data_IF_930418686854
#
_entry.id   IF_930418686854
#
_cell.length_a   1.000
_cell.length_b   1.000
_cell.length_c   1.000
_cell.angle_alpha   90.00
_cell.angle_beta   90.00
_cell.angle_gamma   90.00
#
_symmetry.space_group_name_H-M   'P 1'
#
loop_
_entity.id
_entity.type
_entity.pdbx_description
1 polymer ?
#
# COMPACT_ATOMS: atom_id res chain seq x y z
N UNK A 1 -39.21 -41.27 -13.60
CA UNK A 1 -39.24 -42.58 -12.01
C UNK A 1 -38.18 -43.69 -12.91
N UNK A 2 -37.44 -43.69 -12.56
CA UNK A 2 -36.59 -45.02 -12.18
C UNK A 2 -34.90 -44.64 -12.12
N UNK A 3 -34.65 -44.82 -10.60
CA UNK A 3 -32.89 -44.48 -10.32
C UNK A 3 -32.06 -45.45 -11.37
N UNK A 4 -30.87 -45.66 -11.19
CA UNK A 4 -30.34 -46.72 -11.85
C UNK A 4 -28.81 -46.32 -11.39
N UNK A 5 -27.81 -46.23 -10.10
CA UNK A 5 -26.70 -46.31 -9.75
C UNK A 5 -25.80 -47.25 -10.57
N UNK A 6 -24.55 -47.01 -11.31
CA UNK A 6 -23.80 -48.04 -11.52
C UNK A 6 -22.31 -47.47 -11.03
N UNK A 7 -21.70 -48.06 -10.05
CA UNK A 7 -20.23 -47.36 -9.48
C UNK A 7 -19.06 -48.65 -10.39
N UNK A 8 -18.23 -47.96 -10.79
CA UNK A 8 -16.70 -48.55 -10.91
C UNK A 8 -16.14 -47.86 -11.86
N UNK A 9 -14.66 -47.55 -12.12
CA UNK A 9 -13.77 -48.05 -11.06
C UNK A 9 -12.40 -47.26 -11.25
N UNK A 10 -11.37 -47.40 -10.16
CA UNK A 10 -10.59 -46.66 -10.23
C UNK A 10 -9.30 -47.31 -10.83
N UNK A 11 -8.50 -46.15 -11.82
CA UNK A 11 -7.24 -46.57 -12.43
C UNK A 11 -6.04 -45.50 -11.72
N UNK A 12 -5.32 -46.09 -10.74
CA UNK A 12 -4.08 -45.57 -10.85
C UNK A 12 -2.83 -45.50 -11.86
N UNK A 13 -1.98 -45.33 -12.72
CA UNK A 13 -0.68 -45.64 -13.19
C UNK A 13 -0.35 -44.49 -12.36
N UNK A 14 0.89 -45.53 -11.85
CA UNK A 14 1.87 -45.07 -11.15
C UNK A 14 3.12 -45.05 -12.63
N UNK A 15 3.81 -44.01 -12.74
CA UNK A 15 5.10 -43.36 -13.47
C UNK A 15 5.67 -43.44 -13.13
N UNK A 16 6.98 -43.64 -12.39
CA UNK A 16 8.29 -43.06 -11.88
C UNK A 16 9.14 -43.07 -13.47
N UNK A 17 9.31 -41.72 -13.29
CA UNK A 17 10.55 -40.88 -14.51
C UNK A 17 11.49 -40.24 -13.34
N UNK A 18 12.79 -40.86 -13.63
CA UNK A 18 14.23 -40.29 -13.42
C UNK A 18 14.60 -39.61 -14.39
N UNK A 19 15.10 -38.82 -14.48
CA UNK A 19 16.62 -37.99 -15.20
C UNK A 19 16.43 -36.67 -14.82
N UNK A 20 17.43 -36.25 -14.36
CA UNK A 20 19.28 -36.11 -14.97
C UNK A 20 19.28 -35.12 -16.28
N UNK A 21 19.32 -34.03 -16.10
CA UNK A 21 20.33 -32.89 -16.65
C UNK A 21 19.71 -32.20 -17.98
N UNK A 22 18.91 -31.17 -18.16
CA UNK A 22 19.51 -30.51 -18.75
C UNK A 22 19.13 -28.68 -18.44
N UNK A 23 20.36 -28.10 -18.05
CA UNK A 23 20.87 -27.33 -17.62
C UNK A 23 20.14 -26.40 -18.61
N UNK A 24 18.97 -25.93 -19.47
CA UNK A 24 18.91 -25.21 -20.41
C UNK A 24 19.64 -23.55 -20.81
N UNK A 25 19.95 -23.54 -20.65
CA UNK A 25 20.68 -21.88 -21.55
C UNK A 25 19.45 -20.87 -21.26
N UNK A 26 19.00 -20.23 -20.21
CA UNK A 26 17.89 -19.14 -20.30
C UNK A 26 18.10 -18.14 -21.71
N UNK A 27 17.39 -18.12 -22.75
CA UNK A 27 17.52 -17.36 -23.65
C UNK A 27 17.24 -16.41 -23.45
N UNK A 28 17.88 -15.38 -23.18
CA UNK A 28 17.52 -13.95 -22.75
C UNK A 28 16.34 -13.40 -23.63
N UNK A 29 15.44 -13.41 -23.14
CA UNK A 29 14.19 -12.18 -24.22
C UNK A 29 14.24 -10.86 -23.20
N UNK A 30 14.35 -10.42 -24.12
CA UNK A 30 14.71 -8.80 -24.24
C UNK A 30 14.01 -8.06 -23.25
N UNK A 31 14.24 -8.19 -21.67
CA UNK A 31 13.34 -7.36 -20.74
C UNK A 31 13.87 -6.05 -20.74
N UNK A 32 13.30 -5.03 -21.33
CA UNK A 32 13.47 -4.12 -21.20
C UNK A 32 12.91 -3.34 -20.49
N UNK A 33 13.89 -2.22 -19.58
CA UNK A 33 13.29 -1.47 -18.44
C UNK A 33 14.10 -0.41 -19.10
N UNK A 34 13.73 1.04 -19.02
CA UNK A 34 14.34 2.66 -18.27
C UNK A 34 15.00 2.90 -17.72
N UNK A 35 15.00 1.91 -16.81
CA UNK A 35 15.42 2.24 -15.27
C UNK A 35 16.78 1.24 -15.22
N UNK A 36 17.32 2.16 -14.48
CA UNK A 36 18.74 1.73 -13.63
C UNK A 36 18.59 0.43 -12.99
N UNK A 37 19.06 -1.03 -12.92
CA UNK A 37 18.91 -1.83 -11.76
C UNK A 37 20.08 -1.68 -10.57
N UNK A 38 19.32 -1.38 -9.80
CA UNK A 38 19.95 -1.15 -7.98
C UNK A 38 20.31 -2.74 -7.56
N UNK A 39 21.30 -2.37 -6.20
CA UNK A 39 22.02 -3.97 -5.87
C UNK A 39 20.49 -4.39 -4.91
N UNK A 40 20.11 -5.75 -5.34
CA UNK A 40 18.71 -6.52 -4.96
C UNK A 40 19.05 -6.14 -3.22
N UNK A 41 17.65 -6.00 -2.69
CA UNK A 41 17.38 -5.86 -1.27
C UNK A 41 17.10 -7.16 -0.76
N UNK A 42 17.53 -7.52 0.34
CA UNK A 42 17.30 -7.95 1.71
C UNK A 42 16.24 -7.96 2.80
N UNK A 43 15.26 -9.09 2.22
CA UNK A 43 14.58 -9.24 2.40
C UNK A 43 14.41 -9.82 4.64
N UNK A 44 13.57 -9.23 5.86
CA UNK A 44 13.96 -9.58 6.85
C UNK A 44 12.60 -10.30 7.21
N UNK A 45 12.50 -11.63 7.19
CA UNK A 45 10.61 -11.86 7.86
C UNK A 45 10.39 -11.22 9.03
N UNK A 46 9.42 -10.80 9.34
CA UNK A 46 9.15 -10.30 10.81
C UNK A 46 8.12 -11.43 11.32
N UNK A 47 7.92 -11.94 12.74
CA UNK A 47 6.81 -12.70 13.29
C UNK A 47 5.32 -11.85 13.27
N UNK A 48 4.85 -12.82 12.93
CA UNK A 48 2.92 -12.51 12.74
C UNK A 48 2.49 -13.61 13.40
N UNK A 49 1.00 -13.26 13.55
CA UNK A 49 0.26 -14.05 14.68
C UNK A 49 0.08 -15.39 13.50
N UNK A 50 0.01 -16.60 13.83
CA UNK A 50 -0.72 -17.76 13.26
C UNK A 50 -1.86 -17.74 12.71
N UNK A 51 -1.41 -17.62 10.96
CA UNK A 51 -2.67 -17.66 10.43
C UNK A 51 -3.22 -18.97 10.34
N UNK A 52 -3.49 -19.78 11.02
CA UNK A 52 -4.13 -20.78 10.44
C UNK A 52 -5.24 -20.14 10.82
N UNK A 53 -5.71 -19.63 12.43
CA UNK A 53 -6.90 -19.07 12.68
C UNK A 53 -7.40 -18.14 11.95
N UNK A 54 -7.28 -18.35 11.10
CA UNK A 54 -7.41 -16.93 9.62
C UNK A 54 -8.13 -17.48 8.57
N UNK A 55 -7.21 -18.34 7.63
CA UNK A 55 -7.99 -19.15 6.55
C UNK A 55 -6.56 -18.44 5.81
N UNK A 56 -7.60 -18.33 4.25
CA UNK A 56 -6.88 -17.13 3.40
C UNK A 56 -7.01 -15.90 3.64
N UNK A 57 -5.93 -15.08 4.28
CA UNK A 57 -5.72 -13.87 4.60
C UNK A 57 -6.01 -12.93 2.79
N UNK A 58 -6.76 -12.58 2.68
CA UNK A 58 -7.20 -11.51 1.56
C UNK A 58 -6.66 -9.66 1.61
N UNK A 59 -6.59 -9.03 3.01
CA UNK A 59 -6.50 -7.90 3.50
C UNK A 59 -5.58 -7.80 4.89
N UNK A 60 -4.92 -7.01 4.88
CA UNK A 60 -4.40 -6.31 6.36
C UNK A 60 -4.55 -4.32 6.34
N UNK A 61 -4.93 -4.05 7.64
CA UNK A 61 -4.93 -3.20 8.16
C UNK A 61 -4.01 -3.00 8.98
N UNK A 62 -2.77 -1.68 9.18
CA UNK A 62 -1.96 -2.20 9.81
C UNK A 62 -1.73 -0.45 10.28
N UNK A 63 -1.17 -0.19 11.66
CA UNK A 63 -0.72 1.22 12.56
C UNK A 63 0.16 0.79 13.03
N UNK A 64 1.23 1.30 13.10
CA UNK A 64 2.51 0.70 13.89
C UNK A 64 2.78 -0.88 14.21
N UNK A 65 2.85 -1.03 15.51
CA UNK A 65 3.06 -2.75 15.60
C UNK A 65 1.49 -3.48 15.52
N UNK A 66 0.63 -2.79 15.68
CA UNK A 66 -1.05 -2.91 15.87
C UNK A 66 -1.47 -3.14 14.45
N UNK A 67 -2.50 -4.35 14.25
CA UNK A 67 -2.60 -4.49 12.65
C UNK A 67 -4.22 -5.87 13.29
N UNK A 68 -4.97 -5.49 11.87
CA UNK A 68 -6.27 -6.23 11.75
C UNK A 68 -5.57 -7.23 10.16
N UNK A 69 -5.79 -8.47 10.22
CA UNK A 69 -5.28 -9.39 9.18
C UNK A 69 -7.22 -10.03 8.93
N UNK A 70 -7.54 -9.74 7.43
CA UNK A 70 -8.84 -10.29 7.36
C UNK A 70 -8.93 -11.51 6.03
N UNK A 71 -9.65 -12.55 6.75
CA UNK A 71 -9.62 -13.60 5.67
C UNK A 71 -10.75 -14.40 5.65
N UNK A 72 -10.59 -15.77 5.08
CA UNK A 72 -11.96 -16.52 4.90
C UNK A 72 -12.48 -17.05 5.89
N UNK A 73 -11.71 -17.04 7.31
CA UNK A 73 -12.81 -17.68 8.23
C UNK A 73 -13.06 -16.07 9.41
N UNK A 74 -12.78 -15.08 8.66
CA UNK A 74 -13.10 -13.90 9.97
C UNK A 74 -12.10 -12.91 9.59
N UNK A 75 -11.78 -12.31 10.98
CA UNK A 75 -10.73 -11.48 11.39
C UNK A 75 -10.35 -11.24 12.62
N UNK A 76 -8.60 -11.41 12.10
CA UNK A 76 -7.86 -11.18 13.77
C UNK A 76 -7.17 -10.22 13.94
N UNK A 77 -7.19 -9.17 15.02
CA UNK A 77 -6.54 -7.97 15.44
C UNK A 77 -5.75 -8.71 16.62
N UNK A 78 -4.31 -8.10 16.16
CA UNK A 78 -2.93 -8.11 16.96
C UNK A 78 -2.40 -6.96 17.19
N UNK A 79 -2.12 -6.82 18.57
CA UNK A 79 -1.23 -5.80 18.69
C UNK A 79 -0.06 -6.36 19.66
N UNK A 80 1.07 -5.44 19.10
CA UNK A 80 2.37 -5.73 19.40
C UNK A 80 2.70 -6.66 19.46
N UNK A 81 2.63 -7.83 18.08
CA UNK A 81 2.78 -9.17 17.91
C UNK A 81 1.94 -9.88 19.24
N UNK A 82 0.92 -9.82 19.28
CA UNK A 82 -0.17 -10.81 20.53
C UNK A 82 -1.80 -10.66 19.51
N UNK A 83 -2.21 -11.83 19.56
CA UNK A 83 -3.18 -12.20 19.43
C UNK A 83 -4.49 -11.23 20.05
N UNK A 84 -4.75 -10.36 20.09
CA UNK A 84 -5.95 -9.28 21.27
C UNK A 84 -7.18 -10.26 21.28
N UNK A 85 -7.89 -10.32 20.03
CA UNK A 85 -9.39 -10.60 19.43
C UNK A 85 -9.32 -11.58 17.60
N UNK A 86 -10.62 -12.20 17.82
CA UNK A 86 -10.61 -12.84 16.65
C UNK A 86 -12.34 -12.73 16.68
N UNK A 87 -12.65 -12.99 15.14
CA UNK A 87 -14.11 -12.92 14.98
C UNK A 87 -14.06 -13.69 13.57
N UNK A 88 -15.21 -14.39 13.58
CA UNK A 88 -15.79 -15.27 12.36
C UNK A 88 -17.07 -14.97 11.65
N UNK A 89 -17.83 -14.08 12.05
CA UNK A 89 -19.08 -13.76 11.22
C UNK A 89 -19.01 -13.31 10.18
N UNK A 90 -18.14 -12.20 9.63
CA UNK A 90 -17.88 -11.63 8.17
C UNK A 90 -16.53 -12.50 7.76
N UNK A 91 -16.61 -13.43 6.92
CA UNK A 91 -16.12 -14.13 6.18
C UNK A 91 -15.28 -13.93 4.93
N UNK A 92 -16.02 -12.60 4.01
CA UNK A 92 -15.87 -12.30 2.85
C UNK A 92 -15.24 -10.91 2.66
N UNK A 93 -14.28 -10.51 2.52
CA UNK A 93 -13.20 -9.20 2.36
C UNK A 93 -13.10 -8.88 0.96
N UNK A 94 -12.55 -7.58 0.69
CA UNK A 94 -11.82 -7.25 -0.15
C UNK A 94 -10.89 -6.20 -0.24
N UNK A 95 -10.43 -5.59 1.12
CA UNK A 95 -9.93 -4.85 0.86
C UNK A 95 -9.23 -4.32 2.41
N UNK A 96 -8.57 -3.63 2.83
CA UNK A 96 -8.45 -3.03 4.05
C UNK A 96 -8.08 -1.63 3.99
N UNK A 97 -8.06 -0.71 5.74
CA UNK A 97 -7.07 0.24 5.21
C UNK A 97 -7.07 0.40 6.96
N UNK A 98 -5.81 1.18 7.62
CA UNK A 98 -6.00 2.22 8.51
C UNK A 98 -6.72 3.69 8.13
N UNK A 99 -7.06 4.00 9.07
CA UNK A 99 -7.83 5.28 8.39
C UNK A 99 -7.61 6.07 9.70
N UNK A 100 -7.96 7.49 9.41
CA UNK A 100 -8.03 8.53 10.89
C UNK A 100 -9.45 8.27 11.21
N UNK A 101 -9.22 7.94 12.66
CA UNK A 101 -10.44 7.56 13.38
C UNK A 101 -11.75 9.14 13.39
N UNK A 102 -12.83 8.46 13.06
CA UNK A 102 -13.94 9.75 12.81
C UNK A 102 -14.29 10.38 13.95
N UNK A 103 -13.88 9.94 15.35
CA UNK A 103 -14.06 10.43 16.38
C UNK A 103 -12.80 11.51 16.67
N UNK A 104 -11.93 11.63 16.21
CA UNK A 104 -10.71 12.32 15.56
C UNK A 104 -9.43 11.99 16.94
N UNK A 105 -9.71 10.63 17.30
CA UNK A 105 -8.34 10.23 18.39
C UNK A 105 -8.40 9.00 17.70
N UNK A 106 -6.60 9.09 17.24
CA UNK A 106 -5.79 8.67 16.64
C UNK A 106 -5.92 7.47 14.88
N UNK A 107 -5.95 5.99 14.86
CA UNK A 107 -6.45 5.50 13.88
C UNK A 107 -7.34 4.54 14.13
N UNK A 108 -8.15 3.88 13.13
CA UNK A 108 -8.86 2.51 12.94
C UNK A 108 -8.04 1.60 12.14
N UNK A 109 -8.24 0.53 12.55
CA UNK A 109 -8.20 -0.22 11.51
C UNK A 109 -9.16 -1.29 11.01
N UNK A 110 -9.58 -0.74 9.48
CA UNK A 110 -11.08 -1.01 8.95
C UNK A 110 -10.85 -2.54 8.07
N UNK A 111 -12.04 -3.46 7.82
CA UNK A 111 -11.90 -4.13 6.55
C UNK A 111 -13.05 -3.47 6.09
N UNK A 112 -13.20 -3.92 4.88
CA UNK A 112 -13.90 -3.59 3.59
C UNK A 112 -14.62 -5.15 3.42
N UNK A 113 -15.73 -5.66 3.70
CA UNK A 113 -16.68 -6.49 3.49
C UNK A 113 -16.82 -6.65 2.13
N UNK A 114 -17.28 -7.84 1.65
CA UNK A 114 -17.65 -8.02 0.07
C UNK A 114 -18.68 -7.41 0.13
N UNK A 115 -19.62 -7.14 1.03
CA UNK A 115 -21.46 -6.82 0.43
C UNK A 115 -20.74 -5.06 0.66
N UNK A 116 -19.46 -4.34 0.86
CA UNK A 116 -19.14 -3.68 0.84
C UNK A 116 -19.52 -2.26 1.97
N UNK A 117 -19.38 -2.94 3.34
CA UNK A 117 -19.39 -2.34 4.46
C UNK A 117 -17.96 -1.76 4.76
N UNK A 118 -17.96 -0.78 5.46
CA UNK A 118 -16.29 -0.43 6.31
C UNK A 118 -16.87 -0.76 7.93
N UNK A 119 -15.86 -1.87 7.89
CA UNK A 119 -16.09 -2.83 9.53
C UNK A 119 -14.81 -2.42 10.14
N UNK A 120 -14.87 -1.96 11.53
CA UNK A 120 -13.79 -1.88 12.27
C UNK A 120 -14.09 -3.22 13.43
N UNK A 121 -12.99 -3.94 13.64
CA UNK A 121 -13.06 -5.07 14.67
C UNK A 121 -12.68 -4.35 16.17
N UNK A 122 -13.66 -4.26 17.14
CA UNK A 122 -13.59 -3.77 18.51
C UNK A 122 -12.78 -5.05 19.31
N UNK A 123 -12.07 -4.63 20.63
CA UNK A 123 -11.39 -5.32 21.54
C UNK A 123 -12.78 -6.39 22.35
N UNK A 124 -13.55 -5.53 22.01
CA UNK A 124 -14.53 -6.84 22.48
C UNK A 124 -15.21 -7.94 21.74
N UNK A 125 -14.56 -7.99 20.24
CA UNK A 125 -14.70 -9.24 19.90
C UNK A 125 -15.83 -9.13 18.75
N UNK A 126 -16.31 -7.22 18.22
CA UNK A 126 -17.71 -7.36 17.68
C UNK A 126 -17.23 -6.40 16.79
N UNK A 127 -17.84 -6.74 15.04
CA UNK A 127 -17.44 -5.56 13.96
C UNK A 127 -18.61 -4.03 14.40
N UNK A 128 -18.09 -3.14 14.50
CA UNK A 128 -18.84 -1.94 14.48
C UNK A 128 -18.91 -1.36 12.88
N UNK A 129 -19.98 -1.20 12.54
CA UNK A 129 -19.88 -0.33 10.96
C UNK A 129 -19.90 0.89 11.07
N UNK A 130 -18.56 1.16 11.09
CA UNK A 130 -18.13 2.82 11.03
C UNK A 130 -18.88 3.47 9.91
N UNK A 131 -18.97 2.18 8.33
CA UNK A 131 -19.59 3.65 7.14
C UNK A 131 -21.25 4.16 7.86
N UNK A 132 -21.78 3.65 8.56
CA UNK A 132 -22.77 4.59 8.92
C UNK A 132 -22.52 5.66 9.34
N UNK A 133 -21.60 6.29 10.23
CA UNK A 133 -21.07 7.68 10.43
C UNK A 133 -20.61 8.30 9.25
N UNK A 134 -20.99 8.07 8.40
CA UNK A 134 -20.50 8.54 7.19
C UNK A 134 -21.61 9.19 6.12
N UNK A 135 -21.61 10.10 5.19
CA UNK A 135 -22.49 10.17 4.75
C UNK A 135 -23.00 9.47 3.23
N UNK A 136 -22.79 7.96 3.46
CA UNK A 136 -23.13 7.30 2.37
C UNK A 136 -24.60 6.73 2.53
N UNK A 137 -25.12 6.76 1.12
CA UNK A 137 -26.34 7.06 0.80
C UNK A 137 -26.90 5.50 1.04
N UNK A 138 -28.33 5.26 1.75
CA UNK A 138 -28.66 4.12 2.17
C UNK A 138 -28.52 2.95 0.53
N UNK A 139 -28.11 1.99 0.83
CA UNK A 139 -27.66 0.84 -0.43
C UNK A 139 -26.61 0.96 -1.53
N UNK A 140 -25.86 2.38 -0.86
CA UNK A 140 -24.36 2.39 -1.83
C UNK A 140 -23.25 1.34 -0.98
N UNK A 141 -22.61 1.09 -2.04
CA UNK A 141 -21.51 0.28 -1.42
C UNK A 141 -20.30 1.02 -1.49
N UNK A 142 -19.27 0.57 -0.23
CA UNK A 142 -18.10 1.06 -0.28
C UNK A 142 -17.27 -0.33 -1.38
N UNK A 143 -16.52 0.29 -2.74
CA UNK A 143 -15.61 -0.69 -3.48
C UNK A 143 -14.00 -0.77 -3.06
N UNK A 144 -13.94 0.44 -2.48
CA UNK A 144 -12.86 0.40 -1.87
C UNK A 144 -12.15 1.71 -0.93
N UNK A 145 -10.71 1.59 -0.43
CA UNK A 145 -10.20 2.72 0.55
C UNK A 145 -9.29 3.02 0.50
N UNK A 146 -9.06 4.03 0.06
CA UNK A 146 -7.27 4.70 0.22
C UNK A 146 -7.08 5.83 0.97
N UNK A 147 -6.37 5.72 2.27
CA UNK A 147 -5.58 6.90 3.13
C UNK A 147 -4.91 7.88 1.96
N UNK A 148 -5.29 9.24 2.14
CA UNK A 148 -4.64 10.42 1.22
C UNK A 148 -3.80 11.07 2.43
N UNK A 149 -3.84 11.20 3.75
CA UNK A 149 -3.16 11.44 4.59
C UNK A 149 -3.79 11.18 6.26
N UNK A 150 -2.89 11.51 6.68
CA UNK A 150 -3.20 10.74 8.56
C UNK A 150 -4.38 11.74 9.17
N UNK A 151 -4.72 12.76 8.31
CA UNK A 151 -6.29 13.25 8.70
C UNK A 151 -7.17 13.41 7.79
N UNK A 152 -7.04 12.67 6.20
CA UNK A 152 -7.74 12.18 5.27
C UNK A 152 -8.01 11.35 4.50
N UNK A 153 -8.99 10.59 4.77
CA UNK A 153 -9.29 9.31 3.39
C UNK A 153 -10.55 9.25 2.48
N UNK A 154 -10.37 8.56 1.10
CA UNK A 154 -11.03 8.50 0.16
C UNK A 154 -11.69 7.09 0.05
N UNK A 155 -12.74 7.48 -0.14
CA UNK A 155 -13.90 5.94 -0.42
C UNK A 155 -14.37 5.66 -1.73
N UNK A 156 -14.05 5.32 -2.74
CA UNK A 156 -14.76 4.76 -3.90
C UNK A 156 -16.09 4.03 -3.51
N UNK A 157 -17.28 4.57 -3.77
CA UNK A 157 -18.39 3.93 -3.89
C UNK A 157 -19.07 4.18 -5.28
N UNK A 158 -20.58 3.59 -5.44
CA UNK A 158 -21.39 3.34 -6.39
C UNK A 158 -21.26 4.65 -7.36
N UNK A 159 -20.83 4.68 -8.00
CA UNK A 159 -20.83 6.13 -9.00
C UNK A 159 -20.41 7.19 -8.19
N UNK A 160 -19.42 7.12 -7.02
CA UNK A 160 -18.71 8.78 -6.77
C UNK A 160 -17.31 8.19 -5.90
N UNK A 161 -16.53 8.81 -5.46
CA UNK A 161 -15.36 9.30 -4.84
C UNK A 161 -16.56 9.44 -3.25
N UNK A 162 -16.17 9.70 -1.92
CA UNK A 162 -16.11 10.45 -1.18
C UNK A 162 -14.89 10.75 -0.34
N UNK A 163 -14.43 11.85 -0.44
CA UNK A 163 -13.54 12.26 0.50
C UNK A 163 -13.93 12.94 1.82
N UNK A 164 -12.75 12.02 2.58
CA UNK A 164 -13.43 12.49 4.17
C UNK A 164 -12.17 13.25 4.86
N UNK A 165 -12.51 14.21 5.43
CA UNK A 165 -11.16 15.10 6.12
C UNK A 165 -12.06 15.12 7.58
N UNK A 166 -10.99 14.27 8.58
CA UNK A 166 -11.58 14.05 10.00
C UNK A 166 -11.37 15.40 10.92
N UNK A 167 -10.22 15.68 10.45
CA UNK A 167 -9.47 16.95 11.33
C UNK A 167 -9.94 18.29 11.41
N UNK A 168 -10.61 18.34 9.41
CA UNK A 168 -11.96 19.43 9.59
C UNK A 168 -13.11 18.83 9.87
N UNK A 169 -13.64 17.87 10.27
CA UNK A 169 -15.17 17.58 9.86
C UNK A 169 -15.27 17.58 9.00
N UNK A 170 -15.19 17.83 7.57
CA UNK A 170 -15.74 17.64 6.72
C UNK A 170 -15.49 16.87 5.39
N UNK A 171 -16.66 16.40 4.47
CA UNK A 171 -16.72 15.75 3.37
C UNK A 171 -16.83 16.02 2.01
N UNK A 172 -16.25 15.40 1.45
CA UNK A 172 -16.79 16.16 -0.36
C UNK A 172 -17.03 14.53 -1.48
N UNK A 173 -18.31 15.09 -1.70
CA UNK A 173 -18.52 13.94 -3.00
C UNK A 173 -17.96 14.52 -4.34
N UNK A 174 -17.83 13.53 -5.08
CA UNK A 174 -17.12 13.64 -6.17
C UNK A 174 -17.69 12.50 -7.08
N UNK A 175 -18.31 13.16 -8.08
CA UNK A 175 -19.35 12.23 -9.15
C UNK A 175 -18.22 11.69 -9.93
N UNK A 176 -18.37 10.08 -9.83
CA UNK A 176 -17.06 9.61 -10.82
C UNK A 176 -17.31 8.26 -11.01
N UNK A 177 -17.47 7.42 -12.38
CA UNK A 177 -17.63 6.25 -12.83
C UNK A 177 -17.31 5.36 -11.97
N UNK A 178 -18.13 4.29 -11.46
CA UNK A 178 -17.44 3.37 -9.90
C UNK A 178 -16.14 2.60 -10.37
N UNK A 179 -15.67 2.63 -9.40
CA UNK A 179 -13.89 2.48 -9.60
C UNK A 179 -13.86 0.98 -8.98
N UNK A 180 -13.18 -0.23 -9.27
CA UNK A 180 -12.47 -1.52 -9.06
C UNK A 180 -11.39 -1.06 -7.68
N UNK A 181 -11.33 -0.47 -7.55
CA UNK A 181 -10.73 -0.27 -6.63
C UNK A 181 -9.83 1.41 -6.30
N UNK A 182 -9.41 1.57 -5.35
CA UNK A 182 -8.77 3.49 -5.00
C UNK A 182 -7.29 3.25 -4.85
N UNK A 183 -6.52 4.33 -5.08
CA UNK A 183 -5.18 4.33 -4.44
C UNK A 183 -5.42 6.15 -4.51
N UNK A 184 -4.44 6.74 -3.48
CA UNK A 184 -5.10 8.02 -2.97
C UNK A 184 -3.73 9.12 -2.85
N UNK A 185 -3.99 10.14 -2.94
CA UNK A 185 -2.63 11.25 -2.45
C UNK A 185 -3.68 12.31 -1.91
N UNK A 186 -2.90 13.40 -1.17
CA UNK A 186 -3.72 14.60 -0.47
C UNK A 186 -4.19 15.28 -2.10
N UNK A 187 -3.65 15.11 -3.24
CA UNK A 187 -4.17 15.96 -4.38
C UNK A 187 -4.54 15.37 -5.42
N UNK A 188 -4.53 13.74 -5.28
CA UNK A 188 -5.20 12.92 -6.53
C UNK A 188 -5.68 12.00 -6.21
N UNK A 189 -6.63 11.16 -7.25
CA UNK A 189 -7.26 9.76 -6.47
C UNK A 189 -7.39 9.41 -7.67
N UNK A 190 -7.09 7.88 -7.73
CA UNK A 190 -6.98 7.44 -8.67
C UNK A 190 -7.66 5.64 -8.69
N UNK A 191 -8.41 5.42 -9.77
CA UNK A 191 -8.49 4.19 -9.85
C UNK A 191 -9.22 3.59 -10.74
N UNK A 192 -9.32 2.01 -11.28
CA UNK A 192 -9.76 1.50 -12.47
C UNK A 192 -11.15 1.08 -12.74
N UNK A 193 -11.64 1.13 -13.85
CA UNK A 193 -12.87 0.99 -14.30
C UNK A 193 -12.74 0.02 -15.35
N UNK A 194 -12.76 -1.77 -15.54
CA UNK A 194 -12.22 -2.13 -16.07
C UNK A 194 -10.90 -1.90 -16.66
N UNK A 195 -10.78 -1.54 -18.14
CA UNK A 195 -9.39 -1.33 -18.66
C UNK A 195 -9.19 0.48 -18.98
N UNK A 196 -10.07 1.14 -18.28
CA UNK A 196 -10.06 2.42 -17.48
C UNK A 196 -9.36 3.25 -16.80
N UNK A 197 -8.02 4.19 -16.76
CA UNK A 197 -7.96 4.55 -15.48
C UNK A 197 -8.81 5.89 -15.50
N UNK A 198 -8.92 6.11 -14.03
CA UNK A 198 -9.51 7.68 -13.65
C UNK A 198 -8.89 8.20 -12.44
N UNK A 199 -8.44 9.32 -12.82
CA UNK A 199 -7.77 10.09 -11.86
C UNK A 199 -8.67 11.41 -11.85
N UNK A 200 -8.90 11.51 -10.24
CA UNK A 200 -9.91 13.24 -10.14
C UNK A 200 -8.57 13.32 -9.35
N UNK A 201 -8.60 15.30 -9.75
CA UNK A 201 -7.33 16.02 -9.05
C UNK A 201 -8.53 16.76 -7.65
N UNK A 202 -8.00 16.87 -6.89
CA UNK A 202 -8.97 16.80 -5.45
C UNK A 202 -9.21 18.05 -5.39
N UNK A 203 -8.63 19.42 -5.64
CA UNK A 203 -8.75 20.63 -5.67
C UNK A 203 -9.50 21.21 -7.08
N UNK A 204 -9.69 20.70 -8.11
CA UNK A 204 -10.21 21.30 -9.31
C UNK A 204 -12.00 20.51 -9.48
N UNK A 205 -11.57 19.26 -8.30
CA UNK A 205 -12.75 17.97 -8.60
C UNK A 205 -13.04 17.99 -9.84
N UNK A 206 -11.91 17.68 -10.79
CA UNK A 206 -12.14 17.48 -12.55
C UNK A 206 -11.27 15.47 -12.30
N UNK A 207 -12.80 14.94 -12.90
CA UNK A 207 -11.97 13.59 -13.32
C UNK A 207 -11.56 13.99 -14.86
N UNK A 208 -10.51 12.95 -15.09
CA UNK A 208 -9.94 12.65 -16.24
C UNK A 208 -10.07 11.17 -16.71
N UNK A 209 -10.24 10.68 -17.99
CA UNK A 209 -9.84 9.28 -18.22
C UNK A 209 -9.09 8.86 -18.98
N UNK A 210 -8.09 7.88 -19.07
CA UNK A 210 -7.38 7.07 -20.05
C UNK A 210 -7.66 5.38 -20.14
N UNK A 211 -7.82 4.98 -21.48
CA UNK A 211 -7.80 3.96 -21.81
C UNK A 211 -6.63 3.40 -21.62
N UNK A 212 -6.41 2.35 -20.61
CA UNK A 212 -5.16 1.75 -20.37
C UNK A 212 -5.38 0.55 -20.22
N UNK A 213 -5.31 -0.65 -21.30
CA UNK A 213 -5.72 -2.02 -21.44
C UNK A 213 -4.89 -2.90 -21.11
N UNK A 214 -5.68 -3.76 -19.90
CA UNK A 214 -5.58 -4.56 -19.27
C UNK A 214 -4.59 -3.96 -17.82
N UNK A 215 -5.47 -3.15 -17.35
CA UNK A 215 -4.63 -2.48 -16.24
C UNK A 215 -5.65 -3.24 -14.97
N UNK A 216 -4.50 -3.62 -13.63
CA UNK A 216 -5.10 -4.35 -13.14
C UNK A 216 -4.56 -3.67 -11.58
N UNK A 217 -3.85 -2.81 -11.37
CA UNK A 217 -3.81 -1.97 -10.39
C UNK A 217 -3.17 -0.38 -10.52
N UNK A 218 -3.41 0.91 -9.65
CA UNK A 218 -3.30 1.95 -9.89
C UNK A 218 -2.47 2.10 -8.54
N UNK A 219 -1.48 3.01 -8.29
CA UNK A 219 -0.61 3.34 -7.18
C UNK A 219 0.01 4.96 -7.01
N UNK A 220 0.23 5.64 -6.40
CA UNK A 220 1.27 6.81 -6.13
C UNK A 220 2.45 6.33 -5.60
N UNK A 221 3.24 7.12 -6.45
CA UNK A 221 5.33 6.80 -5.89
C UNK A 221 5.09 8.30 -4.57
N UNK A 222 6.21 7.90 -4.13
CA UNK A 222 6.50 9.14 -3.28
C UNK A 222 6.83 10.67 -3.66
N UNK A 223 7.13 10.80 -4.81
CA UNK A 223 7.27 12.22 -5.88
C UNK A 223 5.28 12.50 -5.98
N UNK A 224 4.13 11.48 -5.68
CA UNK A 224 3.09 11.56 -6.00
C UNK A 224 2.59 11.03 -7.56
N UNK A 225 3.71 11.09 -8.15
CA UNK A 225 3.61 10.28 -9.94
C UNK A 225 2.86 8.87 -9.73
N UNK A 226 1.64 8.84 -10.58
CA UNK A 226 0.92 7.90 -10.94
C UNK A 226 1.59 7.05 -11.74
N UNK A 227 1.17 5.47 -11.15
CA UNK A 227 1.53 4.13 -11.69
C UNK A 227 0.68 3.59 -11.77
N UNK A 228 0.61 2.40 -12.69
CA UNK A 228 -0.49 1.46 -13.18
C UNK A 228 0.80 0.69 -13.82
N UNK A 229 -0.31 -0.63 -13.22
CA UNK A 229 0.25 -1.90 -13.54
C UNK A 229 -0.64 -2.76 -14.61
N UNK A 230 -0.19 -3.47 -15.84
CA UNK A 230 -1.00 -4.23 -16.63
C UNK A 230 -0.32 -5.51 -16.46
N UNK A 231 -0.92 -7.01 -16.88
CA UNK A 231 0.15 -8.25 -16.90
C UNK A 231 1.15 -7.98 -17.44
N UNK A 232 1.98 -6.84 -18.56
CA UNK A 232 3.18 -7.08 -18.84
C UNK A 232 3.86 -5.96 -18.75
N UNK A 233 3.24 -4.80 -18.38
CA UNK A 233 4.33 -3.27 -17.93
C UNK A 233 3.77 -2.73 -16.78
N UNK A 234 4.70 -2.55 -15.80
CA UNK A 234 4.64 -1.04 -15.19
C UNK A 234 4.46 0.27 -15.61
N UNK A 235 3.80 1.05 -16.30
CA UNK A 235 3.42 2.73 -16.07
C UNK A 235 3.77 3.89 -15.30
N UNK A 236 4.22 4.37 -15.49
CA UNK A 236 4.36 5.75 -14.78
C UNK A 236 4.20 7.09 -15.51
N UNK A 237 3.04 7.59 -15.06
CA UNK A 237 2.99 9.28 -15.42
C UNK A 237 4.38 9.82 -15.44
N UNK A 238 4.79 10.91 -16.73
CA UNK A 238 5.59 11.65 -16.65
C UNK A 238 5.75 12.75 -16.05
N UNK A 239 6.50 13.27 -14.96
CA UNK A 239 5.95 14.59 -14.04
C UNK A 239 5.00 14.27 -12.62
N UNK A 240 4.40 14.91 -12.26
CA UNK A 240 3.61 14.74 -11.02
C UNK A 240 2.04 14.98 -11.21
N UNK A 241 1.88 15.63 -12.43
CA UNK A 241 0.34 15.70 -12.71
C UNK A 241 0.26 16.18 -14.07
N UNK A 242 -1.00 15.04 -14.89
CA UNK A 242 -1.45 15.28 -15.96
C UNK A 242 -0.60 14.57 -17.13
N UNK A 243 0.55 14.01 -16.99
CA UNK A 243 1.05 13.29 -17.76
C UNK A 243 0.75 12.19 -18.35
N UNK A 244 1.86 12.38 -19.61
CA UNK A 244 1.87 10.65 -20.27
C UNK A 244 2.37 9.70 -19.55
N UNK A 245 1.68 8.29 -19.77
CA UNK A 245 1.94 7.12 -19.13
C UNK A 245 3.12 6.67 -19.80
N UNK A 246 4.39 6.49 -19.63
CA UNK A 246 5.70 5.81 -20.34
C UNK A 246 5.35 4.74 -19.45
N UNK A 247 5.71 3.94 -20.60
CA UNK A 247 5.93 2.38 -19.71
C UNK A 247 8.06 2.09 -19.34
N UNK A 248 7.93 2.25 -17.92
CA UNK A 248 8.97 2.14 -17.00
C UNK A 248 9.93 0.45 -16.89
N UNK A 249 8.93 -0.41 -17.13
CA UNK A 249 8.92 -1.97 -16.95
C UNK A 249 8.10 -2.50 -18.00
N UNK A 250 9.04 -3.82 -18.34
CA UNK A 250 8.66 -4.28 -20.04
C UNK A 250 8.80 -5.53 -19.67
N UNK A 251 8.05 -6.81 -19.67
CA UNK A 251 7.83 -8.34 -18.84
C UNK A 251 6.71 -9.08 -20.13
N UNK A 252 7.40 -9.86 -20.96
CA UNK A 252 6.51 -10.72 -22.21
C UNK A 252 6.72 -11.78 -21.73
N UNK A 253 8.20 -12.09 -20.64
CA UNK A 253 8.45 -13.49 -19.81
C UNK A 253 7.47 -13.78 -18.63
N UNK A 254 7.50 -12.80 -18.14
CA UNK A 254 6.43 -13.12 -16.91
C UNK A 254 5.61 -11.92 -16.63
N UNK A 255 4.29 -12.64 -15.91
CA UNK A 255 2.94 -11.58 -15.56
C UNK A 255 3.64 -10.56 -14.45
N UNK A 256 2.92 -9.41 -15.10
CA UNK A 256 3.57 -8.66 -13.03
C UNK A 256 1.75 -8.67 -12.82
N UNK A 257 2.31 -9.26 -11.62
CA UNK A 257 0.36 -9.48 -10.52
C UNK A 257 -0.08 -8.46 -9.60
N UNK A 258 1.33 -7.76 -9.48
CA UNK A 258 0.35 -6.83 -7.98
C UNK A 258 1.48 -5.89 -8.28
N UNK A 259 0.64 -4.95 -7.53
CA UNK A 259 1.29 -3.11 -6.83
C UNK A 259 0.85 -2.46 -5.97
N UNK A 260 1.49 -2.25 -5.15
CA UNK A 260 1.38 -1.18 -3.89
C UNK A 260 2.15 -0.38 -3.87
N UNK A 261 1.77 0.63 -2.64
CA UNK A 261 2.83 1.86 -2.59
C UNK A 261 2.45 2.01 -0.47
N UNK A 262 3.34 2.30 -0.38
CA UNK A 262 3.28 2.74 1.26
C UNK A 262 4.60 3.10 1.99
N UNK A 263 4.79 4.08 2.61
CA UNK A 263 5.94 4.50 3.79
C UNK A 263 7.22 4.62 2.48
N UNK A 264 6.64 5.67 1.40
CA UNK A 264 7.62 6.08 0.75
C UNK A 264 8.17 4.74 -0.74
N UNK A 265 7.99 3.82 -0.73
CA UNK A 265 8.45 2.66 -1.14
C UNK A 265 7.29 2.06 -2.31
N UNK A 266 7.49 1.85 -3.34
CA UNK A 266 6.47 0.84 -4.48
C UNK A 266 7.14 -0.33 -4.38
N UNK A 267 5.63 -1.28 -4.48
CA UNK A 267 6.35 -2.62 -4.84
C UNK A 267 5.35 -3.20 -6.01
N UNK A 268 5.90 -4.25 -6.76
CA UNK A 268 5.20 -4.77 -7.38
C UNK A 268 5.97 -6.41 -7.61
N UNK A 269 4.64 -7.28 -8.08
CA UNK A 269 5.20 -8.50 -8.57
C UNK A 269 5.40 -9.04 -9.56
N UNK A 270 6.44 -9.88 -10.05
CA UNK A 270 6.85 -10.20 -10.90
C UNK A 270 6.92 -11.60 -11.22
N UNK A 271 5.94 -12.34 -11.61
CA UNK A 271 6.02 -13.76 -11.25
C UNK A 271 6.13 -14.27 -9.92
N UNK A 272 6.95 -14.35 -9.24
CA UNK A 272 7.49 -14.83 -8.14
C UNK A 272 7.85 -14.01 -7.14
N UNK A 273 8.66 -12.74 -7.84
CA UNK A 273 9.79 -12.21 -7.07
C UNK A 273 8.84 -10.70 -7.04
N UNK A 274 9.10 -10.25 -5.62
CA UNK A 274 8.92 -8.58 -5.53
C UNK A 274 9.72 -8.10 -6.00
N UNK A 275 9.74 -7.00 -6.29
CA UNK A 275 10.50 -5.80 -6.86
C UNK A 275 9.93 -4.29 -6.45
N UNK A 276 11.07 -3.80 -5.82
CA UNK A 276 10.70 -2.37 -5.54
C UNK A 276 11.64 -1.39 -6.57
N UNK A 277 10.45 -0.55 -6.62
CA UNK A 277 10.49 0.47 -7.21
C UNK A 277 11.23 2.25 -6.43
N UNK A 278 12.48 2.31 -6.66
CA UNK A 278 13.19 3.56 -5.73
C UNK A 278 13.60 4.50 -6.37
N UNK A 279 12.77 5.84 -6.54
CA UNK A 279 12.87 6.78 -7.80
C UNK A 279 13.30 6.30 -8.64
N UNK A 280 13.99 6.22 -9.53
CA UNK A 280 14.59 5.78 -10.81
C UNK A 280 15.48 4.27 -11.23
N UNK A 281 15.60 3.79 -10.03
CA UNK A 281 16.17 2.27 -9.75
C UNK A 281 15.28 1.06 -9.28
N UNK A 282 15.40 0.12 -10.24
CA UNK A 282 14.41 -1.43 -10.20
C UNK A 282 15.46 -2.25 -8.64
N UNK A 283 14.97 -2.64 -7.78
CA UNK A 283 15.28 -3.16 -7.08
C UNK A 283 15.07 -4.41 -6.62
N UNK A 284 15.46 -5.85 -7.09
CA UNK A 284 14.58 -7.08 -6.40
C UNK A 284 14.74 -7.46 -4.95
N UNK A 285 13.53 -7.87 -4.31
CA UNK A 285 13.70 -7.84 -2.92
C UNK A 285 13.96 -9.68 -3.03
N UNK A 286 14.71 -9.96 -2.07
CA UNK A 286 15.42 -11.22 -1.98
C UNK A 286 14.68 -11.94 -1.18
N UNK A 287 14.39 -13.31 -0.94
CA UNK A 287 13.74 -14.20 -0.27
C UNK A 287 12.27 -14.28 -0.23
N UNK A 288 11.44 -13.65 -0.42
CA UNK A 288 9.84 -13.45 -0.10
C UNK A 288 9.61 -14.23 -1.69
N UNK A 289 9.43 -15.36 -1.91
CA UNK A 289 8.85 -15.75 -3.11
C UNK A 289 7.17 -15.85 -2.65
N UNK A 290 6.24 -15.21 -4.08
CA UNK A 290 4.78 -15.07 -3.69
C UNK A 290 4.62 -16.06 -4.53
N UNK A 291 4.24 -17.10 -4.56
CA UNK A 291 3.55 -18.22 -5.23
C UNK A 291 1.89 -17.77 -5.54
N UNK A 292 1.31 -18.39 -6.72
CA UNK A 292 -0.07 -18.42 -7.19
C UNK A 292 -1.57 -17.89 -6.49
N UNK A 293 -1.25 -18.48 -5.46
CA UNK A 293 -1.73 -18.33 -4.27
C UNK A 293 -2.03 -16.98 -3.37
N UNK A 294 -0.83 -16.72 -3.24
CA UNK A 294 -0.11 -15.63 -2.36
C UNK A 294 -0.58 -14.13 -3.08
N UNK A 295 -0.85 -13.39 -2.38
CA UNK A 295 -1.16 -11.45 -3.23
C UNK A 295 -0.27 -10.97 -2.21
N UNK A 296 0.21 -9.33 -2.57
CA UNK A 296 1.09 -8.69 -2.30
C UNK A 296 0.10 -7.66 -1.38
N UNK A 297 0.39 -7.47 -0.53
CA UNK A 297 -0.13 -6.07 0.32
C UNK A 297 1.01 -5.47 0.70
N UNK A 298 1.15 -3.76 0.80
CA UNK A 298 2.18 -3.15 0.84
C UNK A 298 1.69 -1.95 1.95
N UNK A 299 2.72 -2.49 3.39
CA UNK A 299 2.01 -1.34 4.70
C UNK A 299 2.64 0.21 4.42
N UNK A 300 1.64 0.63 5.38
CA UNK A 300 2.07 2.19 5.98
C UNK A 300 3.45 2.17 5.77
N UNK A 301 4.31 1.25 6.51
CA UNK A 301 5.70 1.79 6.64
C UNK A 301 6.62 1.08 5.40
N UNK A 302 6.39 0.82 4.48
CA UNK A 302 6.86 0.23 3.29
C UNK A 302 7.18 -0.95 2.95
N UNK A 303 7.09 -2.02 4.73
CA UNK A 303 7.01 -3.44 4.44
C UNK A 303 5.68 -3.96 3.43
N UNK A 304 6.13 -5.29 3.30
CA UNK A 304 5.43 -6.25 2.01
C UNK A 304 5.23 -7.01 3.23
N UNK A 305 3.31 -7.33 2.67
CA UNK A 305 2.90 -8.40 3.57
C UNK A 305 2.65 -9.41 2.06
N UNK A 306 2.97 -10.76 2.59
CA UNK A 306 2.39 -11.94 1.42
C UNK A 306 1.12 -12.06 2.47
N UNK A 307 0.01 -12.09 1.53
CA UNK A 307 -1.38 -12.39 2.09
C UNK A 307 -1.89 -13.94 1.25
N UNK A 308 -2.49 -14.84 2.25
CA UNK A 308 -3.25 -15.96 0.99
C UNK A 308 -2.57 -17.27 2.14
N UNK A 309 -3.08 -17.80 2.33
CA UNK A 309 -2.86 -19.17 2.66
C UNK A 309 -1.79 -19.31 4.36
N UNK A 310 -0.84 -18.34 4.30
CA UNK A 310 -0.17 -18.37 5.26
C UNK A 310 0.27 -16.66 5.05
N UNK A 311 0.24 -16.08 6.32
CA UNK A 311 0.23 -14.44 6.53
C UNK A 311 2.02 -14.41 6.26
N UNK A 312 2.72 -13.83 6.02
CA UNK A 312 3.82 -13.41 6.57
C UNK A 312 3.79 -11.51 6.26
N UNK A 313 5.03 -10.89 7.17
CA UNK A 313 5.18 -9.80 6.99
C UNK A 313 7.19 -9.72 6.75
N UNK A 314 7.13 -8.54 5.87
CA UNK A 314 8.98 -8.63 5.06
C UNK A 314 8.84 -7.19 5.40
N UNK A 315 10.51 -7.14 5.76
CA UNK A 315 10.90 -6.07 5.95
C UNK A 315 12.13 -5.27 5.17
N UNK A 316 12.54 -4.83 4.45
CA UNK A 316 13.79 -4.37 4.06
C UNK A 316 14.92 -4.07 5.30
N UNK A 317 15.58 -4.35 5.10
CA UNK A 317 17.14 -4.04 6.09
C UNK A 317 17.43 -2.55 5.72
N UNK A 318 17.26 -1.98 6.91
CA UNK A 318 17.60 -0.65 7.16
C UNK A 318 18.96 -0.48 7.09
N UNK A 319 19.65 0.59 6.26
CA UNK A 319 20.57 0.68 6.21
C UNK A 319 21.09 1.53 7.85
N UNK A 320 22.18 1.52 9.10
CA UNK A 320 22.52 2.17 9.73
C UNK A 320 22.03 3.50 9.77
N UNK A 321 22.19 3.86 8.68
CA UNK A 321 21.71 5.53 8.69
C UNK A 321 20.33 5.53 8.77
N UNK A 322 19.41 4.93 7.76
CA UNK A 322 18.10 4.81 7.85
C UNK A 322 17.37 4.83 9.22
N UNK A 323 18.25 3.63 9.96
CA UNK A 323 17.45 3.25 11.34
C UNK A 323 18.24 4.24 12.32
N UNK A 324 18.87 4.92 12.16
CA UNK A 324 19.32 6.13 13.12
C UNK A 324 18.57 7.19 12.54
N UNK A 325 17.95 7.53 11.70
CA UNK A 325 16.91 8.33 10.88
C UNK A 325 15.63 8.10 11.47
N UNK A 326 14.96 6.58 11.67
CA UNK A 326 13.94 6.61 11.98
C UNK A 326 13.96 7.06 13.48
N UNK A 327 14.87 6.47 13.89
CA UNK A 327 15.21 6.41 16.03
C UNK A 327 15.33 7.96 16.02
N UNK A 328 15.81 8.86 15.56
CA UNK A 328 16.34 10.10 15.90
C UNK A 328 15.69 11.24 15.37
N UNK A 329 15.44 11.45 13.63
CA UNK A 329 14.97 11.90 13.20
C UNK A 329 13.55 12.10 12.58
N UNK A 330 13.01 11.32 12.05
CA UNK A 330 11.34 10.98 12.36
C UNK A 330 10.70 11.63 13.51
N UNK A 331 10.89 11.03 14.59
CA UNK A 331 10.21 11.84 16.01
C UNK A 331 10.17 13.46 15.78
N UNK A 332 11.53 13.73 15.30
CA UNK A 332 11.86 15.57 15.36
C UNK A 332 10.95 16.11 13.81
N UNK A 333 10.54 15.49 13.27
CA UNK A 333 9.98 15.84 12.06
C UNK A 333 8.51 15.44 12.69
N UNK A 334 8.06 14.34 12.30
CA UNK A 334 6.77 14.76 12.34
C UNK A 334 5.87 15.75 13.75
N UNK A 335 6.79 15.80 14.75
CA UNK A 335 6.47 17.22 15.95
C UNK A 335 6.59 18.20 15.25
N UNK A 336 7.70 18.69 14.53
CA UNK A 336 8.17 19.79 14.58
C UNK A 336 7.89 19.90 12.82
N UNK A 337 7.85 19.37 12.06
CA UNK A 337 7.76 19.77 10.96
C UNK A 337 6.21 18.72 9.95
N UNK A 338 5.62 17.91 10.77
CA UNK A 338 4.80 17.17 10.08
C UNK A 338 3.32 18.43 9.94
N UNK A 339 3.14 18.73 10.78
CA UNK A 339 2.06 20.16 10.72
C UNK A 339 1.29 20.88 9.02
N UNK A 340 3.01 20.96 8.42
CA UNK A 340 2.99 21.28 7.43
C UNK A 340 3.39 20.44 6.22
N UNK A 341 4.61 19.59 6.47
CA UNK A 341 5.32 18.58 5.61
C UNK A 341 4.70 17.40 5.81
N UNK A 342 3.48 16.70 6.51
CA UNK A 342 2.90 15.82 6.83
C UNK A 342 3.02 14.60 5.31
N UNK A 343 1.39 13.97 4.80
CA UNK A 343 1.15 14.98 4.08
C UNK A 343 1.49 16.32 2.56
N UNK A 344 2.65 16.90 2.71
CA UNK A 344 2.97 17.56 1.67
C UNK A 344 2.49 18.59 1.49
N UNK A 345 2.14 19.38 2.11
CA UNK A 345 1.22 20.65 1.65
C UNK A 345 2.02 22.05 1.19
N UNK A 346 3.38 21.65 1.77
CA UNK A 346 4.50 22.68 1.66
C UNK A 346 5.10 22.23 0.31
N UNK A 347 4.75 21.45 -0.47
CA UNK A 347 5.44 20.85 -1.49
C UNK A 347 7.02 20.06 -1.20
N UNK A 348 7.44 19.54 -0.24
CA UNK A 348 8.30 18.51 0.46
C UNK A 348 7.46 17.55 1.28
N UNK A 349 7.36 16.28 0.82
CA UNK A 349 6.87 15.11 1.82
C UNK A 349 8.03 14.69 3.21
N UNK A 350 8.08 15.31 4.39
CA UNK A 350 8.78 14.76 5.35
C UNK A 350 8.82 13.50 6.13
N UNK A 351 7.90 12.64 5.75
CA UNK A 351 7.66 11.14 6.45
C UNK A 351 8.62 9.65 6.03
N UNK A 352 9.34 10.32 4.97
CA UNK A 352 9.87 9.45 4.75
C UNK A 352 11.68 9.46 4.95
N UNK A 353 12.66 8.13 4.76
CA UNK A 353 13.95 8.78 4.77
C UNK A 353 14.54 8.78 3.81
N UNK A 354 13.86 8.43 2.35
CA UNK A 354 14.20 8.75 1.41
C UNK A 354 13.90 10.05 0.85
N UNK A 355 12.83 10.61 1.05
CA UNK A 355 12.48 12.07 1.19
C UNK A 355 13.39 13.38 1.49
N UNK A 356 13.82 12.69 2.62
CA UNK A 356 14.92 13.27 3.57
C UNK A 356 16.00 13.56 3.06
N UNK A 357 16.44 12.15 2.71
CA UNK A 357 17.86 12.10 2.05
C UNK A 357 17.86 12.66 0.11
N UNK A 358 16.94 12.72 -0.20
CA UNK A 358 16.87 13.34 -1.61
C UNK A 358 16.66 15.15 -1.94
N UNK A 359 16.42 15.26 -0.25
CA UNK A 359 16.37 16.83 0.42
C UNK A 359 17.28 17.62 1.25
N UNK A 360 18.60 16.50 1.23
CA UNK A 360 19.37 17.26 2.77
C UNK A 360 19.84 18.37 2.65
N UNK A 361 20.63 18.72 1.28
CA UNK A 361 20.99 20.29 1.12
C UNK A 361 19.70 21.61 1.42
N UNK A 362 18.98 21.36 0.94
CA UNK A 362 17.78 22.26 0.91
C UNK A 362 17.32 22.54 2.62
N UNK A 363 16.85 20.85 3.55
CA UNK A 363 16.54 20.53 4.71
C UNK A 363 17.65 21.77 5.90
N UNK A 364 18.66 21.12 5.25
CA UNK A 364 20.16 21.92 6.05
C UNK A 364 19.89 23.05 6.16
N UNK A 365 19.93 24.35 4.89
CA UNK A 365 20.41 25.00 4.58
C UNK A 365 18.98 25.96 5.89
N UNK A 366 17.87 25.69 5.64
CA UNK A 366 16.72 25.79 6.03
C UNK A 366 16.08 26.14 7.53
N UNK A 367 16.56 24.67 7.66
CA UNK A 367 16.31 24.41 9.54
C UNK A 367 17.61 24.66 10.14
N UNK A 368 18.97 24.19 9.40
CA UNK A 368 19.50 24.43 11.05
C UNK A 368 20.63 25.69 10.48
N UNK A 369 21.16 26.14 9.54
CA UNK A 369 21.43 27.19 8.73
C UNK A 369 20.63 28.95 9.01
N UNK A 370 19.92 28.62 8.07
CA UNK A 370 19.00 29.90 8.02
C UNK A 370 18.04 30.01 9.06
N UNK A 371 17.82 28.96 9.59
CA UNK A 371 16.97 28.45 10.76
C UNK A 371 15.39 29.34 10.22
N UNK A 372 15.15 29.30 9.08
CA UNK A 372 13.71 29.86 8.00
C UNK A 372 12.42 29.05 9.04
N UNK A 373 13.10 27.31 8.91
CA UNK A 373 12.13 26.36 8.88
C UNK A 373 12.14 25.93 10.65
N UNK A 374 11.69 25.33 11.67
CA UNK A 374 10.48 25.25 11.33
C UNK A 374 9.75 26.61 11.70
N UNK A 375 8.57 27.82 11.27
CA UNK A 375 7.77 28.57 12.09
C UNK A 375 8.71 29.28 13.35
N UNK A 376 8.53 30.44 13.55
CA UNK A 376 9.07 31.05 14.89
C UNK A 376 8.50 30.91 16.04
N UNK A 377 6.94 29.95 16.18
CA UNK A 377 6.52 29.60 17.22
C UNK A 377 6.77 27.88 17.89
N UNK A 378 7.68 27.67 16.89
CA UNK A 378 7.82 25.90 16.90
C UNK A 378 9.51 25.86 16.82
N UNK A 379 10.22 26.13 18.39
CA UNK A 379 11.91 26.02 18.42
C UNK A 379 11.91 24.30 18.63
N UNK A 380 12.87 24.38 17.55
CA UNK A 380 13.69 23.04 18.46
C UNK A 380 14.47 23.07 19.14
N UNK A 381 14.35 22.09 19.55
CA UNK A 381 14.98 21.70 21.10
C UNK A 381 16.80 21.82 20.74
N UNK A 382 17.51 21.48 21.39
CA UNK A 382 19.06 21.66 21.68
C UNK A 382 18.67 19.80 20.88
N UNK A 383 18.29 19.31 21.31
CA UNK A 383 18.38 17.72 21.13
C UNK A 383 17.96 17.51 19.77
N UNK A 384 16.96 18.18 19.37
CA UNK A 384 16.09 18.06 18.62
C UNK A 384 17.21 18.56 17.06
N UNK A 385 17.87 19.37 17.27
CA UNK A 385 19.26 20.82 16.49
C UNK A 385 19.85 18.86 16.40
N UNK A 386 20.96 18.45 17.34
CA UNK A 386 21.56 17.64 17.23
C UNK A 386 21.17 16.15 16.61
N UNK A 387 19.88 15.66 16.80
CA UNK A 387 19.40 14.44 15.74
C UNK A 387 19.38 14.84 14.08
N UNK A 388 19.11 16.26 13.85
CA UNK A 388 18.60 16.71 12.82
C UNK A 388 20.39 16.78 12.14
N UNK A 389 21.34 17.46 12.81
CA UNK A 389 22.69 17.55 12.69
C UNK A 389 23.65 16.28 12.04
N UNK A 390 22.92 14.91 12.81
CA UNK A 390 23.64 13.67 12.87
C UNK A 390 23.55 13.22 11.67
N UNK A 391 22.16 13.69 10.77
CA UNK A 391 21.71 13.06 9.77
C UNK A 391 22.32 14.44 8.37
N UNK A 392 22.31 15.20 8.96
CA UNK A 392 22.10 16.63 8.00
C UNK A 392 23.77 17.00 7.61
N UNK A 393 24.19 16.51 8.57
CA UNK A 393 25.74 16.95 8.80
C UNK A 393 25.40 18.48 9.16
N UNK A 394 26.44 19.07 9.82
CA UNK A 394 26.58 20.17 10.57
C UNK A 394 26.66 21.37 9.67
#
# INVERSE_FOLDING_TARGET
MKLGLLALALLAVAGCFSAADAIGETAAVASTSTLSRGPDLTLHALPTADPKALGDVVAVAEAADDYVAFGDHGAVLVRAGAVVQSQGDVRAWRGAAAIPALDGEGTWLVGLSADGRLLRLLESGRFENVGRRLPIASGEHVRGVAVTSDAAFALALDGAVLLVNVAKQTSVRLDVPSLDGVAATESRIAGLRGDELVVVDVASRKATSRAVPGARGAAFDAAGRLLVLTPHALLREDGTSGGTLSRIVERDDVELRALGAGGGRVWFVAGAEPWNLDGESLRRGSVATFDAASSMLVSRSGDVWRAGPALARHRVELSAEEANWNARVLPVAARACGECHGAGRAGLALSSYSAWNANREPIKERVLRARTMPPLLRTLSTEDTRALESFLGP
#
